data_IF_185326866598
#
_entry.id   IF_185326866598
#
_cell.length_a   1.000
_cell.length_b   1.000
_cell.length_c   1.000
_cell.angle_alpha   90.00
_cell.angle_beta   90.00
_cell.angle_gamma   90.00
#
_symmetry.space_group_name_H-M   'P 1'
#
loop_
_entity.id
_entity.type
_entity.pdbx_description
1 polymer ?
#
# COMPACT_ATOMS: atom_id res chain seq x y z
N UNK A 1 52.99 18.29 15.43
CA UNK A 1 52.59 17.85 14.35
C UNK A 1 52.21 16.68 14.38
N UNK A 2 53.13 15.68 14.92
CA UNK A 2 52.21 14.48 14.31
C UNK A 2 51.06 14.03 15.23
N UNK A 3 50.89 15.04 16.78
CA UNK A 3 49.86 14.54 17.70
C UNK A 3 48.36 15.50 17.03
N UNK A 4 48.83 16.42 16.05
CA UNK A 4 47.43 17.17 15.38
C UNK A 4 46.68 15.94 14.17
N UNK A 5 47.69 15.16 13.31
CA UNK A 5 47.20 13.88 12.62
C UNK A 5 46.43 12.68 13.33
N UNK A 6 46.97 12.52 14.50
CA UNK A 6 46.25 11.67 15.30
C UNK A 6 44.82 12.38 15.72
N UNK A 7 45.22 13.24 16.41
CA UNK A 7 43.55 14.03 16.56
C UNK A 7 43.07 13.90 15.30
N UNK A 8 43.09 14.32 14.05
CA UNK A 8 42.18 14.51 12.65
C UNK A 8 41.30 12.96 12.81
N UNK A 9 42.26 12.10 12.47
CA UNK A 9 42.04 10.85 12.40
C UNK A 9 41.11 10.15 13.97
N UNK A 10 41.38 10.47 15.22
CA UNK A 10 40.41 10.57 15.69
C UNK A 10 39.17 11.11 15.56
N UNK A 11 38.82 12.38 15.06
CA UNK A 11 37.89 12.95 15.04
C UNK A 11 37.25 12.19 13.67
N UNK A 12 37.78 11.95 12.81
CA UNK A 12 37.20 11.34 11.56
C UNK A 12 36.92 9.61 11.74
N UNK A 13 37.11 8.76 12.76
CA UNK A 13 36.29 7.96 13.05
C UNK A 13 35.39 8.15 14.17
N UNK A 14 35.16 9.41 14.62
CA UNK A 14 33.90 9.47 15.43
C UNK A 14 32.84 10.13 14.58
N UNK A 15 33.12 10.34 13.81
CA UNK A 15 32.15 11.07 12.35
C UNK A 15 31.84 9.62 11.70
N UNK A 16 32.21 8.11 11.48
CA UNK A 16 31.67 7.17 10.79
C UNK A 16 31.05 6.66 11.76
N UNK A 17 31.24 6.90 12.99
CA UNK A 17 30.44 6.00 14.51
C UNK A 17 29.18 6.48 14.47
N UNK A 18 28.92 7.78 13.45
CA UNK A 18 27.54 8.34 13.93
C UNK A 18 26.44 7.65 12.76
N UNK A 19 26.11 6.75 12.36
CA UNK A 19 25.24 6.25 11.34
C UNK A 19 24.90 4.65 11.76
N UNK A 20 25.05 4.18 12.66
CA UNK A 20 24.68 2.83 12.96
C UNK A 20 24.77 2.79 14.25
N UNK A 21 23.73 3.78 15.10
CA UNK A 21 23.15 3.21 16.31
C UNK A 21 21.74 1.94 16.08
N UNK A 22 22.19 1.10 16.87
CA UNK A 22 21.38 0.07 17.39
C UNK A 22 19.68 0.52 17.43
N UNK A 23 19.70 1.99 17.16
CA UNK A 23 18.18 2.44 16.88
C UNK A 23 17.18 2.37 15.81
N UNK A 24 18.14 1.20 14.60
CA UNK A 24 16.44 0.73 13.92
C UNK A 24 15.98 0.27 14.66
N UNK A 25 14.56 0.82 14.88
CA UNK A 25 13.57 -0.31 15.51
C UNK A 25 13.53 -1.60 15.38
N UNK A 26 14.39 -2.39 15.85
CA UNK A 26 13.72 -3.93 15.31
C UNK A 26 12.47 -3.61 15.03
N UNK A 27 11.75 -4.48 14.01
CA UNK A 27 10.98 -4.32 13.95
C UNK A 27 9.97 -5.06 14.49
N UNK A 28 9.04 -3.98 15.72
CA UNK A 28 8.23 -4.73 16.86
C UNK A 28 7.74 -5.78 16.57
N UNK A 29 8.58 -6.63 17.25
CA UNK A 29 8.23 -7.94 17.16
C UNK A 29 7.25 -8.77 16.84
N UNK A 30 6.95 -9.71 15.89
CA UNK A 30 5.97 -10.36 15.35
C UNK A 30 4.81 -10.59 16.71
N UNK A 31 5.14 -10.12 17.83
CA UNK A 31 4.29 -10.86 19.16
C UNK A 31 3.32 -9.74 19.65
N UNK A 32 3.52 -8.66 18.85
CA UNK A 32 2.59 -7.75 19.47
C UNK A 32 1.46 -7.23 18.36
N UNK A 33 1.58 -7.75 17.19
CA UNK A 33 0.67 -7.96 16.17
C UNK A 33 -0.54 -8.20 17.03
N UNK A 34 -1.67 -8.06 17.55
CA UNK A 34 -2.79 -8.81 17.89
C UNK A 34 -3.63 -7.44 17.51
N UNK A 35 -3.28 -6.52 16.44
CA UNK A 35 -4.07 -5.73 15.96
C UNK A 35 -5.22 -5.98 14.79
N UNK A 36 -6.27 -5.74 14.61
CA UNK A 36 -6.84 -6.27 13.76
C UNK A 36 -6.35 -7.16 12.57
N UNK A 37 -6.60 -8.20 12.25
CA UNK A 37 -6.15 -9.02 10.77
C UNK A 37 -6.28 -8.17 9.98
N UNK A 38 -4.97 -8.14 9.46
CA UNK A 38 -4.63 -7.42 8.14
C UNK A 38 -5.02 -7.42 6.82
N UNK A 39 -6.37 -7.42 6.56
CA UNK A 39 -7.64 -7.60 5.47
C UNK A 39 -8.39 -8.58 6.26
N UNK A 40 -9.10 -8.94 5.75
CA UNK A 40 -10.36 -9.92 5.84
C UNK A 40 -10.63 -11.27 4.91
N UNK A 41 -9.90 -12.30 4.70
CA UNK A 41 -10.03 -12.78 3.62
C UNK A 41 -11.33 -13.93 3.75
N UNK A 42 -12.27 -13.30 4.50
CA UNK A 42 -13.54 -14.32 4.82
C UNK A 42 -14.63 -13.32 4.53
N UNK A 43 -14.19 -12.26 3.47
CA UNK A 43 -15.36 -11.40 2.79
C UNK A 43 -16.39 -12.08 1.77
N UNK A 44 -17.69 -12.73 2.30
CA UNK A 44 -18.94 -12.91 1.72
C UNK A 44 -19.45 -11.46 1.34
N UNK A 45 -19.96 -11.70 -0.24
CA UNK A 45 -20.22 -11.02 -0.54
C UNK A 45 -21.75 -11.40 -1.53
N UNK A 46 -22.93 -10.96 -2.20
CA UNK A 46 -23.57 -11.45 -3.07
C UNK A 46 -23.75 -10.83 -4.13
N UNK A 47 -23.75 -10.75 -5.54
CA UNK A 47 -24.04 -9.91 -6.79
C UNK A 47 -22.26 -9.79 -6.83
N UNK A 48 -21.18 -10.48 -6.72
CA UNK A 48 -19.95 -10.80 -7.39
C UNK A 48 -19.74 -10.49 -8.53
N UNK A 49 -19.64 -9.42 -9.39
CA UNK A 49 -18.59 -9.81 -10.43
C UNK A 49 -17.46 -9.51 -10.42
N UNK A 50 -16.37 -10.36 -11.95
CA UNK A 50 -15.11 -10.04 -12.07
C UNK A 50 -14.72 -8.77 -12.43
N UNK A 51 -13.20 -8.24 -11.99
CA UNK A 51 -13.06 -6.83 -12.76
C UNK A 51 -12.95 -7.04 -14.35
N UNK A 52 -12.57 -7.90 -14.72
CA UNK A 52 -13.16 -7.99 -15.93
C UNK A 52 -14.23 -7.98 -16.38
N UNK A 53 -15.39 -8.64 -16.35
CA UNK A 53 -16.91 -8.55 -16.74
C UNK A 53 -17.07 -6.91 -16.28
N UNK A 54 -16.96 -6.15 -14.83
CA UNK A 54 -17.16 -5.11 -14.47
C UNK A 54 -16.68 -3.88 -16.20
N UNK A 55 -15.46 -4.29 -16.58
CA UNK A 55 -14.55 -3.47 -17.75
C UNK A 55 -15.65 -3.89 -19.09
N UNK A 56 -15.94 -4.92 -19.22
CA UNK A 56 -16.83 -5.53 -20.53
C UNK A 56 -17.75 -4.15 -20.06
N UNK A 57 -18.80 -4.60 -19.15
CA UNK A 57 -19.68 -4.35 -19.21
C UNK A 57 -20.14 -2.57 -19.09
N UNK A 58 -18.67 -1.54 -18.98
CA UNK A 58 -18.90 -0.50 -19.28
C UNK A 58 -17.64 -0.33 -20.27
N UNK A 59 -17.42 -1.19 -21.36
CA UNK A 59 -16.58 -0.88 -22.61
C UNK A 59 -16.28 0.34 -23.04
N UNK A 60 -17.81 0.81 -22.98
CA UNK A 60 -17.97 1.94 -24.11
C UNK A 60 -17.78 3.29 -23.33
N UNK A 61 -17.77 3.66 -22.13
CA UNK A 61 -17.89 4.30 -21.26
C UNK A 61 -15.87 4.68 -21.08
N UNK A 62 -15.32 3.41 -20.61
CA UNK A 62 -14.23 3.46 -20.42
C UNK A 62 -12.84 4.04 -21.57
N UNK A 63 -13.55 3.61 -23.03
CA UNK A 63 -12.92 3.60 -24.35
C UNK A 63 -12.72 4.92 -24.17
N UNK A 64 -14.56 5.44 -24.54
CA UNK A 64 -14.51 6.86 -25.05
C UNK A 64 -14.14 8.08 -23.56
N UNK A 65 -13.55 7.49 -22.16
CA UNK A 65 -12.96 8.22 -21.19
C UNK A 65 -14.76 8.81 -20.82
N UNK A 66 -15.73 8.62 -20.42
CA UNK A 66 -16.93 9.28 -20.15
C UNK A 66 -17.31 8.82 -18.67
N UNK A 67 -17.81 9.68 -17.71
CA UNK A 67 -18.05 9.08 -16.72
C UNK A 67 -19.75 8.38 -16.81
N UNK A 68 -19.67 7.07 -15.71
CA UNK A 68 -21.30 6.62 -15.59
C UNK A 68 -21.12 6.59 -14.22
N UNK A 69 -22.30 6.76 -13.54
CA UNK A 69 -22.82 6.42 -12.52
C UNK A 69 -23.12 4.57 -12.53
N UNK A 70 -23.08 4.17 -11.00
CA UNK A 70 -23.56 2.55 -11.29
C UNK A 70 -23.96 2.45 -10.38
N UNK A 71 -25.39 2.41 -10.99
CA UNK A 71 -26.85 2.16 -10.43
C UNK A 71 -26.92 0.93 -9.78
N UNK A 72 -26.39 0.14 -10.29
CA UNK A 72 -26.70 -1.33 -10.08
C UNK A 72 -25.61 -1.92 -8.83
N UNK A 73 -26.79 -3.12 -7.56
CA UNK A 73 -26.07 -3.77 -6.40
C UNK A 73 -25.02 -4.82 -7.13
N UNK A 74 -23.81 -4.20 -7.38
CA UNK A 74 -22.53 -4.97 -8.11
C UNK A 74 -21.43 -4.81 -7.31
N UNK A 75 -20.67 -5.57 -6.98
CA UNK A 75 -19.81 -5.81 -6.15
C UNK A 75 -18.42 -6.79 -6.70
N UNK A 76 -16.91 -6.09 -6.62
CA UNK A 76 -16.26 -6.71 -7.04
C UNK A 76 -15.28 -6.90 -5.76
N UNK A 77 -14.82 -8.13 -5.71
CA UNK A 77 -13.56 -8.70 -4.43
C UNK A 77 -12.54 -9.22 -5.35
N UNK A 78 -10.91 -8.55 -4.59
CA UNK A 78 -10.18 -8.31 -4.68
C UNK A 78 -9.05 -8.41 -3.67
N UNK A 79 -8.09 -8.71 -4.01
CA UNK A 79 -6.66 -8.49 -3.15
C UNK A 79 -6.10 -7.12 -3.59
N UNK A 80 -6.11 -5.85 -2.07
CA UNK A 80 -4.58 -5.09 -2.67
C UNK A 80 -3.44 -5.16 -2.67
N UNK A 81 -3.42 -4.92 -3.68
CA UNK A 81 -1.82 -4.92 -4.68
C UNK A 81 -1.10 -3.59 -4.39
N UNK A 82 -1.89 -2.28 -4.20
CA UNK A 82 -1.25 -0.71 -3.78
C UNK A 82 -1.50 0.25 -3.11
N UNK A 83 -1.19 0.82 -2.21
CA UNK A 83 -2.03 1.75 -1.27
C UNK A 83 -1.24 3.37 -1.20
N UNK A 84 -2.21 3.80 -0.41
CA UNK A 84 -1.30 5.15 -0.45
C UNK A 84 -0.03 5.67 0.60
N UNK A 85 0.59 4.03 1.33
CA UNK A 85 1.12 4.09 1.70
C UNK A 85 2.88 5.17 1.46
N UNK A 86 3.06 4.81 0.07
CA UNK A 86 4.43 5.22 -0.12
C UNK A 86 4.30 6.54 -0.94
N UNK A 87 3.44 7.47 -0.83
CA UNK A 87 2.41 8.45 -0.86
C UNK A 87 2.96 8.50 -2.80
N UNK A 88 3.11 7.51 -3.50
CA UNK A 88 3.49 7.91 -5.01
C UNK A 88 1.39 7.52 -5.11
N UNK A 89 0.69 6.80 -4.48
CA UNK A 89 -0.99 6.70 -4.83
C UNK A 89 -1.77 7.85 -3.71
N UNK A 90 -2.26 8.97 -4.32
CA UNK A 90 -3.40 9.88 -3.53
C UNK A 90 -4.77 9.44 -3.29
N UNK A 91 -5.35 9.02 -2.20
CA UNK A 91 -6.90 8.51 -2.02
C UNK A 91 -6.92 7.31 -3.08
N UNK A 92 -6.03 6.50 -3.31
CA UNK A 92 -6.41 5.24 -4.53
C UNK A 92 -6.00 3.99 -3.75
N UNK A 93 -6.50 2.75 -3.91
CA UNK A 93 -5.73 1.50 -3.96
C UNK A 93 -5.72 1.04 -5.43
N UNK A 94 -4.94 0.02 -5.65
CA UNK A 94 -5.23 -1.43 -6.74
C UNK A 94 -5.18 -2.49 -5.95
N UNK A 95 -6.78 -2.70 -6.81
CA UNK A 95 -7.27 -3.58 -6.04
C UNK A 95 -7.17 -4.60 -7.92
N UNK A 96 -6.96 -6.61 -7.54
CA UNK A 96 -6.54 -7.31 -8.39
C UNK A 96 -7.62 -8.40 -7.96
N UNK A 97 -7.94 -9.16 -9.56
CA UNK A 97 -8.20 -10.71 -9.47
C UNK A 97 -7.94 -11.25 -9.96
N UNK A 98 -8.30 -12.56 -10.08
CA UNK A 98 -8.22 -13.72 -11.26
C UNK A 98 -7.97 -13.19 -12.33
N UNK A 99 -8.61 -11.75 -13.26
CA UNK A 99 -9.13 -11.67 -14.32
C UNK A 99 -8.66 -10.21 -14.92
N UNK A 100 -8.00 -9.75 -13.33
CA UNK A 100 -7.35 -8.30 -14.10
C UNK A 100 -7.37 -7.41 -13.11
N UNK A 101 -6.80 -6.13 -13.12
CA UNK A 101 -6.54 -5.01 -11.77
C UNK A 101 -7.61 -3.61 -12.21
N UNK A 102 -7.50 -2.90 -11.15
CA UNK A 102 -8.69 -1.72 -11.56
C UNK A 102 -8.40 -0.67 -10.53
N UNK A 103 -8.05 0.40 -11.06
CA UNK A 103 -7.78 1.72 -9.45
C UNK A 103 -9.05 2.02 -9.29
N UNK A 104 -8.84 1.92 -7.52
CA UNK A 104 -10.22 2.04 -6.85
C UNK A 104 -9.56 4.00 -6.56
N UNK A 105 -10.42 4.80 -6.52
CA UNK A 105 -10.26 5.87 -5.50
C UNK A 105 -11.49 6.10 -5.06
N UNK A 106 -10.99 6.49 -3.33
CA UNK A 106 -11.67 6.54 -1.97
C UNK A 106 -11.55 7.96 -1.65
N UNK A 107 -12.63 8.72 -1.80
CA UNK A 107 -12.28 10.27 -0.90
C UNK A 107 -11.68 10.12 0.48
N UNK A 108 -10.85 9.28 0.94
CA UNK A 108 -10.20 9.66 2.53
C UNK A 108 -8.90 8.85 2.01
N UNK A 109 -7.96 9.58 2.75
CA UNK A 109 -6.48 9.65 3.19
C UNK A 109 -5.97 8.90 4.35
N UNK A 110 -4.72 7.86 3.91
CA UNK A 110 -4.09 7.09 4.82
C UNK A 110 -5.12 5.15 4.79
N UNK A 111 -5.41 5.17 3.62
CA UNK A 111 -5.87 4.03 3.18
C UNK A 111 -5.34 3.02 3.50
N UNK A 112 -3.68 2.88 3.45
CA UNK A 112 -3.19 2.04 4.24
C UNK A 112 -2.73 1.40 5.41
N UNK A 113 -3.94 1.90 6.11
CA UNK A 113 -3.98 1.82 7.63
C UNK A 113 -5.09 0.57 7.67
N UNK A 114 -6.27 1.10 6.72
CA UNK A 114 -7.52 0.01 6.65
C UNK A 114 -7.63 -0.56 5.72
N UNK A 115 -6.80 -1.06 4.54
CA UNK A 115 -6.81 -1.55 3.23
C UNK A 115 -4.95 -1.68 3.19
N UNK A 116 -4.94 -2.23 4.08
CA UNK A 116 -2.88 -2.76 3.98
C UNK A 116 -3.47 -3.32 2.52
N UNK A 117 -1.91 -3.85 1.61
CA UNK A 117 -1.49 -4.38 0.56
C UNK A 117 -1.09 -6.00 1.29
N UNK A 118 -1.81 -7.12 0.24
CA UNK A 118 -1.73 -8.51 0.52
C UNK A 118 -3.18 -8.73 0.83
N UNK A 119 -3.49 -10.15 1.00
CA UNK A 119 -4.69 -11.31 0.97
C UNK A 119 -5.32 -10.73 2.41
#
# INVERSE_FOLDING_TARGET
MKKLKYIAMAFAALLLASCMGDGYADSVGEKDYTGPAIGNNKLEATNVITISELKEKYATQIERGLYKQVDEDIKILGIVTGNDLGGNLYNQICLQDKTGGILVCIGKSGLYGELPVGP
#
